data_IF_903960233895
#
_entry.id   IF_903960233895
#
_cell.length_a   1.000
_cell.length_b   1.000
_cell.length_c   1.000
_cell.angle_alpha   90.00
_cell.angle_beta   90.00
_cell.angle_gamma   90.00
#
_symmetry.space_group_name_H-M   'P 1'
#
loop_
_entity.id
_entity.type
_entity.pdbx_description
1 polymer ?
#
# COMPACT_ATOMS: atom_id res chain seq x y z
N UNK A 1 20.89 -34.35 11.76
CA UNK A 1 20.14 -33.18 12.01
C UNK A 1 19.06 -32.94 11.35
N UNK A 2 17.88 -33.10 12.08
CA UNK A 2 16.30 -32.43 11.13
C UNK A 2 16.72 -30.99 11.75
N UNK A 3 17.12 -30.21 10.46
CA UNK A 3 16.93 -29.02 10.45
C UNK A 3 15.00 -28.77 10.19
N UNK A 4 15.19 -28.26 11.08
CA UNK A 4 13.65 -28.46 11.71
C UNK A 4 12.70 -27.63 10.16
N UNK A 5 11.78 -28.18 9.98
CA UNK A 5 10.66 -27.33 8.81
C UNK A 5 11.21 -26.78 7.87
N UNK A 6 12.34 -26.97 7.23
CA UNK A 6 12.87 -26.39 5.80
C UNK A 6 11.89 -26.66 4.68
N UNK A 7 11.16 -25.60 4.33
CA UNK A 7 10.37 -26.01 2.44
C UNK A 7 11.69 -25.47 1.89
N UNK A 8 12.19 -26.54 0.91
CA UNK A 8 12.81 -25.55 -0.33
C UNK A 8 11.60 -25.37 -1.70
N UNK A 9 12.10 -24.48 -2.48
CA UNK A 9 11.44 -23.49 -2.59
C UNK A 9 12.15 -23.69 -4.38
N UNK A 10 11.40 -23.48 -5.16
CA UNK A 10 12.06 -23.16 -6.59
C UNK A 10 12.32 -21.37 -6.22
N UNK A 11 13.50 -21.29 -6.96
CA UNK A 11 14.13 -19.95 -7.22
C UNK A 11 13.09 -18.98 -8.44
N UNK A 12 13.08 -19.32 -9.23
CA UNK A 12 12.63 -19.16 -10.44
C UNK A 12 11.02 -18.78 -10.35
N UNK A 13 10.39 -20.10 -9.49
CA UNK A 13 8.87 -19.74 -9.34
C UNK A 13 8.66 -19.01 -8.42
N UNK A 14 9.88 -19.06 -7.35
CA UNK A 14 9.35 -17.91 -6.51
C UNK A 14 9.59 -16.32 -6.63
N UNK A 15 10.73 -16.23 -7.56
CA UNK A 15 11.37 -15.08 -8.01
C UNK A 15 9.39 -14.15 -8.70
N UNK A 16 9.42 -15.34 -9.69
CA UNK A 16 8.29 -14.25 -10.54
C UNK A 16 6.92 -14.05 -10.00
N UNK A 17 6.52 -15.08 -9.04
CA UNK A 17 5.79 -14.65 -7.78
C UNK A 17 5.70 -13.49 -6.94
N UNK A 18 7.13 -13.49 -6.24
CA UNK A 18 6.60 -12.01 -5.52
C UNK A 18 7.24 -10.91 -6.35
N UNK A 19 7.62 -10.84 -8.24
CA UNK A 19 8.23 -9.82 -8.64
C UNK A 19 6.24 -9.56 -9.14
N UNK A 20 5.54 -10.75 -9.31
CA UNK A 20 3.76 -10.16 -10.28
C UNK A 20 3.42 -9.58 -8.55
N UNK A 21 3.50 -10.10 -7.42
CA UNK A 21 2.70 -9.87 -6.09
C UNK A 21 3.01 -8.23 -5.79
N UNK A 22 4.34 -7.60 -6.01
CA UNK A 22 5.01 -6.96 -5.89
C UNK A 22 4.25 -5.78 -6.99
N UNK A 23 4.62 -6.03 -7.92
CA UNK A 23 3.77 -5.26 -9.35
C UNK A 23 2.51 -5.15 -9.14
N UNK A 24 1.89 -5.96 -9.01
CA UNK A 24 0.05 -5.86 -8.48
C UNK A 24 -0.44 -4.98 -7.72
N UNK A 25 0.58 -4.83 -6.38
CA UNK A 25 0.30 -3.99 -5.06
C UNK A 25 0.63 -2.78 -5.12
N UNK A 26 1.97 -2.42 -6.05
CA UNK A 26 1.88 -1.12 -6.78
C UNK A 26 0.99 -0.48 -7.72
N UNK A 27 0.80 -1.30 -8.55
CA UNK A 27 -0.30 -0.77 -9.66
C UNK A 27 -1.74 -0.23 -8.70
N UNK A 28 -1.93 -1.26 -8.52
CA UNK A 28 -4.07 -0.91 -7.28
C UNK A 28 -3.65 -0.16 -6.49
N UNK A 29 -2.59 -0.14 -5.19
CA UNK A 29 -2.22 0.19 -4.49
C UNK A 29 -1.27 1.60 -3.77
N UNK A 30 -0.70 1.63 -4.82
CA UNK A 30 0.18 3.03 -5.13
C UNK A 30 0.36 3.85 -5.91
N UNK A 31 0.37 3.57 -7.22
CA UNK A 31 0.98 4.24 -8.28
C UNK A 31 -0.02 5.01 -8.95
N UNK A 32 -1.40 4.25 -9.28
CA UNK A 32 -2.19 4.47 -9.93
C UNK A 32 -3.48 5.17 -8.94
N UNK A 33 -3.87 6.38 -9.54
CA UNK A 33 -5.28 6.76 -8.78
C UNK A 33 -6.55 6.10 -9.15
N UNK A 34 -7.11 6.12 -8.28
CA UNK A 34 -8.96 5.51 -8.36
C UNK A 34 -9.61 6.85 -9.57
N UNK A 35 -10.42 6.00 -10.62
CA UNK A 35 -11.17 6.69 -11.21
C UNK A 35 -12.41 7.94 -10.70
N UNK A 36 -12.83 7.54 -10.14
CA UNK A 36 -13.78 7.82 -9.34
C UNK A 36 -13.83 9.59 -8.56
N UNK A 37 -12.62 9.47 -7.72
CA UNK A 37 -11.90 10.54 -7.30
C UNK A 37 -10.97 11.20 -7.80
N UNK A 38 -9.86 10.32 -8.62
CA UNK A 38 -8.42 10.69 -9.34
C UNK A 38 -7.37 10.74 -8.04
N UNK A 39 -7.54 10.12 -6.50
CA UNK A 39 -6.95 10.37 -5.53
C UNK A 39 -6.04 8.58 -5.39
N UNK A 40 -4.48 9.35 -4.73
CA UNK A 40 -4.14 7.96 -4.62
C UNK A 40 -4.45 7.73 -3.23
N UNK A 41 -4.19 6.43 -2.68
CA UNK A 41 -4.68 5.57 -1.37
C UNK A 41 -4.33 6.78 -0.41
N UNK A 42 -2.63 6.91 -0.38
CA UNK A 42 -2.05 8.21 0.69
C UNK A 42 -2.39 9.78 0.88
N UNK A 43 -3.07 9.90 0.01
CA UNK A 43 -3.96 11.03 -0.38
C UNK A 43 -5.40 10.72 0.28
N UNK A 44 -5.91 9.96 0.13
CA UNK A 44 -7.36 9.39 0.86
C UNK A 44 -7.24 9.52 1.95
N UNK A 45 -6.39 8.82 2.92
CA UNK A 45 -6.06 8.78 3.76
C UNK A 45 -5.63 9.90 4.63
N UNK A 46 -4.66 10.51 4.13
CA UNK A 46 -4.58 11.98 5.20
C UNK A 46 -6.02 12.70 4.98
N UNK A 47 -6.34 13.00 3.94
CA UNK A 47 -7.72 13.70 3.76
C UNK A 47 -8.58 13.17 4.90
N UNK A 48 -8.82 11.83 4.94
CA UNK A 48 -9.64 11.26 5.78
C UNK A 48 -8.92 11.63 7.40
N UNK A 49 -7.89 11.45 7.39
CA UNK A 49 -7.40 11.58 9.31
C UNK A 49 -7.26 13.16 9.48
N UNK A 50 -6.93 14.09 8.08
CA UNK A 50 -7.87 15.48 8.66
C UNK A 50 -8.97 15.23 8.97
N UNK A 51 -10.12 14.76 8.25
CA UNK A 51 -11.66 14.88 8.83
C UNK A 51 -11.94 14.41 10.19
N UNK A 52 -11.19 13.43 10.59
CA UNK A 52 -11.58 12.89 11.98
C UNK A 52 -10.75 14.10 12.98
N UNK A 53 -9.54 14.67 12.42
CA UNK A 53 -8.63 15.43 13.40
C UNK A 53 -9.85 16.51 13.69
N UNK A 54 -10.50 17.01 12.73
CA UNK A 54 -11.49 18.09 12.53
C UNK A 54 -10.56 19.14 12.18
N UNK A 55 -9.77 19.02 10.81
CA UNK A 55 -8.50 20.12 9.99
C UNK A 55 -9.63 20.33 9.36
N UNK A 56 -10.43 21.87 9.87
CA UNK A 56 -10.91 21.91 8.80
C UNK A 56 -10.52 23.88 8.20
N UNK A 57 -10.79 24.07 6.73
CA UNK A 57 -10.65 25.37 6.50
C UNK A 57 -11.23 26.58 7.69
N UNK A 58 -10.12 27.58 7.87
CA UNK A 58 -10.93 27.80 9.22
C UNK A 58 -10.51 27.71 10.39
N UNK A 59 -9.47 26.64 11.15
CA UNK A 59 -9.15 26.01 11.92
C UNK A 59 -7.64 26.23 12.36
N UNK A 60 -6.78 26.57 13.43
CA UNK A 60 -5.83 26.80 13.46
C UNK A 60 -5.01 25.92 13.21
N UNK A 61 -3.76 26.03 12.30
CA UNK A 61 -2.70 25.22 11.96
C UNK A 61 -2.27 23.87 13.00
N UNK A 62 -2.40 22.38 12.72
CA UNK A 62 -1.69 21.20 13.76
C UNK A 62 -0.08 20.82 13.10
N UNK A 63 0.59 20.97 13.64
CA UNK A 63 1.88 20.21 12.97
C UNK A 63 1.84 18.60 12.66
#
# INVERSE_FOLDING_TARGET
>A
MEVGNVRQIDIDAEMQQAYLSYAMSVIVARALPDARDGLKPVQRRILYAMHDMGLRPGTPYKK
#
